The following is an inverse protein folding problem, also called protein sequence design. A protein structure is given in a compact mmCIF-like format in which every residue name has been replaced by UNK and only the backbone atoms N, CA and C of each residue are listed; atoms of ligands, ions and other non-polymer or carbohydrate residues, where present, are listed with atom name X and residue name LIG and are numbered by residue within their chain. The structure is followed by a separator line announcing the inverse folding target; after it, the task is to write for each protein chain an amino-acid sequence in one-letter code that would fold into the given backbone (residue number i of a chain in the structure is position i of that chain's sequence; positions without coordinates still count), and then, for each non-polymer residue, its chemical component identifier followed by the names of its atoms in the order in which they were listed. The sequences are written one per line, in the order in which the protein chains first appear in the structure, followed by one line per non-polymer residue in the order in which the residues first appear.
data_IF_949955761666
#
_entry.id   IF_949955761666
#
_cell.length_a   1.000
_cell.length_b   1.000
_cell.length_c   1.000
_cell.angle_alpha   90.00
_cell.angle_beta   90.00
_cell.angle_gamma   90.00
#
_symmetry.space_group_name_H-M   'P 1'
#
loop_
_entity.id
_entity.type
_entity.pdbx_description
1 polymer ?
#
# COMPACT_ATOMS: atom_id res chain seq x y z
N UNK A 1 -5.67 -25.73 -18.86
CA UNK A 1 -3.95 -26.02 -19.47
C UNK A 1 -2.81 -25.04 -18.92
N UNK A 2 -2.57 -26.17 -17.50
CA UNK A 2 -1.64 -25.18 -16.52
C UNK A 2 -0.58 -25.10 -17.15
N UNK A 3 0.54 -23.97 -17.18
CA UNK A 3 1.53 -24.35 -17.97
C UNK A 3 3.08 -24.56 -16.50
N UNK A 4 2.69 -26.19 -16.97
CA UNK A 4 4.03 -26.51 -16.03
C UNK A 4 5.19 -26.40 -17.16
N UNK A 5 6.30 -25.25 -16.59
CA UNK A 5 7.44 -25.57 -17.03
C UNK A 5 8.39 -27.09 -17.06
N UNK A 6 8.37 -27.55 -17.99
CA UNK A 6 9.21 -28.72 -17.87
C UNK A 6 10.44 -28.65 -17.85
N UNK A 7 11.42 -29.73 -16.95
CA UNK A 7 12.72 -29.41 -16.76
C UNK A 7 13.27 -29.70 -18.26
N UNK A 8 12.76 -30.47 -19.19
CA UNK A 8 13.20 -30.75 -20.77
C UNK A 8 13.44 -29.23 -21.40
N UNK A 9 12.01 -28.72 -21.35
CA UNK A 9 11.77 -27.50 -22.01
C UNK A 9 13.18 -26.52 -21.29
N UNK A 10 13.28 -25.96 -20.12
CA UNK A 10 14.05 -25.15 -19.94
C UNK A 10 15.53 -25.38 -20.20
N UNK A 11 15.65 -26.79 -20.69
CA UNK A 11 17.16 -26.82 -21.72
C UNK A 11 17.16 -26.04 -22.73
N UNK A 12 15.60 -25.59 -23.41
CA UNK A 12 16.62 -25.03 -24.49
C UNK A 12 15.56 -23.92 -24.74
N UNK A 13 15.57 -22.71 -23.42
CA UNK A 13 15.33 -21.36 -23.60
C UNK A 13 17.15 -20.92 -23.97
N UNK A 14 16.96 -20.18 -25.11
CA UNK A 14 18.07 -19.33 -25.30
C UNK A 14 18.55 -18.22 -24.30
N UNK A 15 19.14 -18.27 -23.68
CA UNK A 15 19.42 -17.15 -22.54
C UNK A 15 20.69 -16.52 -23.28
N UNK A 16 20.52 -14.92 -23.40
CA UNK A 16 22.20 -13.55 -23.79
C UNK A 16 22.77 -14.02 -22.50
N UNK A 17 23.68 -14.27 -22.40
CA UNK A 17 25.32 -14.27 -21.07
C UNK A 17 25.90 -13.60 -21.62
N UNK A 18 25.80 -12.19 -21.27
CA UNK A 18 26.91 -11.24 -21.57
C UNK A 18 27.72 -11.35 -20.50
N UNK A 19 29.29 -10.58 -20.97
CA UNK A 19 30.31 -10.67 -19.50
C UNK A 19 30.35 -10.56 -18.40
N UNK A 20 30.99 -11.31 -17.48
CA UNK A 20 30.54 -11.35 -16.26
C UNK A 20 30.88 -9.68 -15.31
N UNK A 21 31.57 -8.58 -15.79
CA UNK A 21 31.57 -7.58 -16.08
C UNK A 21 30.16 -6.69 -16.02
N UNK A 22 29.57 -7.01 -17.17
CA UNK A 22 28.22 -5.99 -17.24
C UNK A 22 27.05 -7.07 -16.36
N UNK A 23 27.30 -8.66 -16.24
CA UNK A 23 26.44 -9.18 -15.44
C UNK A 23 26.17 -8.54 -13.93
N UNK A 24 27.49 -8.31 -12.98
CA UNK A 24 27.59 -7.76 -12.28
C UNK A 24 26.96 -6.10 -11.81
N UNK A 25 27.38 -5.03 -13.05
CA UNK A 25 26.99 -3.86 -13.40
C UNK A 25 25.25 -4.02 -13.53
N UNK A 26 24.38 -4.76 -14.19
CA UNK A 26 23.54 -5.09 -14.21
C UNK A 26 22.44 -5.65 -12.66
N UNK A 27 23.29 -6.52 -12.29
CA UNK A 27 22.97 -6.80 -10.70
C UNK A 27 22.89 -5.83 -9.48
N UNK A 28 23.73 -4.90 -9.59
CA UNK A 28 24.04 -3.90 -8.85
C UNK A 28 23.16 -2.85 -8.90
N UNK A 29 22.52 -2.73 -10.15
CA UNK A 29 21.73 -1.42 -10.62
C UNK A 29 20.16 -2.21 -10.16
N UNK A 30 19.83 -3.21 -10.50
CA UNK A 30 18.75 -3.78 -9.60
C UNK A 30 18.27 -3.94 -8.51
N UNK A 31 19.45 -4.34 -7.98
CA UNK A 31 19.38 -4.70 -6.52
C UNK A 31 19.52 -2.69 -5.45
N UNK A 32 20.11 -1.82 -6.24
CA UNK A 32 19.94 -0.89 -5.71
C UNK A 32 18.67 -0.31 -6.01
N UNK A 33 17.96 -0.36 -7.22
CA UNK A 33 16.26 -0.18 -6.93
C UNK A 33 15.08 -1.03 -6.17
N UNK A 34 15.89 -2.54 -6.01
CA UNK A 34 14.91 -3.01 -4.83
C UNK A 34 15.35 -2.44 -3.60
N UNK A 35 16.66 -1.88 -3.43
CA UNK A 35 16.53 -1.58 -2.18
C UNK A 35 15.36 -0.26 -1.66
N UNK A 36 15.13 0.56 -2.81
CA UNK A 36 14.38 1.61 -2.61
C UNK A 36 13.26 1.23 -2.97
N UNK A 37 12.92 0.03 -3.13
CA UNK A 37 11.30 -0.29 -3.44
C UNK A 37 10.92 -0.72 -2.06
N UNK A 38 11.65 -1.26 -1.19
CA UNK A 38 11.60 -2.07 -0.60
C UNK A 38 11.65 -0.95 1.48
N UNK A 39 12.36 -0.05 0.97
CA UNK A 39 12.36 1.16 2.33
C UNK A 39 11.30 1.90 1.66
N UNK A 40 10.45 1.94 0.24
CA UNK A 40 9.15 2.75 0.12
C UNK A 40 7.74 1.94 1.10
N UNK A 41 7.83 0.90 0.23
CA UNK A 41 7.19 -0.76 1.32
C UNK A 41 7.01 -0.66 2.91
N UNK A 42 8.13 -0.36 3.35
CA UNK A 42 8.43 -0.38 5.12
C UNK A 42 7.75 1.03 5.55
N UNK A 43 7.94 2.30 4.41
CA UNK A 43 7.46 3.30 5.63
C UNK A 43 5.42 3.60 4.90
N UNK A 44 5.58 3.12 3.84
CA UNK A 44 3.90 2.73 3.63
C UNK A 44 3.70 1.66 4.60
N UNK A 45 3.91 0.81 5.14
CA UNK A 45 3.38 -0.11 6.21
C UNK A 45 3.33 0.46 7.64
N UNK A 46 4.33 1.31 7.84
CA UNK A 46 4.45 2.07 8.79
C UNK A 46 3.25 3.03 8.67
N UNK A 47 3.04 4.11 7.77
CA UNK A 47 1.68 4.78 7.98
C UNK A 47 0.33 4.08 7.91
N UNK A 48 0.41 3.04 7.28
CA UNK A 48 -1.26 2.36 7.42
C UNK A 48 -1.04 2.19 9.12
N UNK A 49 -0.28 1.45 9.37
CA UNK A 49 -0.35 1.16 10.97
C UNK A 49 -0.37 2.62 11.99
N UNK A 50 0.38 3.23 11.66
CA UNK A 50 -0.20 4.58 12.50
C UNK A 50 -1.76 5.30 12.01
N UNK A 51 -2.01 5.15 10.86
CA UNK A 51 -3.26 5.53 10.66
C UNK A 51 -4.47 4.79 10.94
N UNK A 52 -4.21 3.43 11.75
CA UNK A 52 -5.18 2.34 12.25
C UNK A 52 -4.60 2.79 13.68
N UNK A 53 -3.50 2.36 13.96
CA UNK A 53 -3.30 3.42 15.76
C UNK A 53 -4.57 5.02 15.74
N UNK A 54 -4.02 5.80 15.14
CA UNK A 54 -5.21 7.23 15.39
C UNK A 54 -6.36 6.56 15.34
N UNK A 55 -6.92 5.85 14.33
CA UNK A 55 -8.17 5.74 14.31
C UNK A 55 -9.29 5.34 15.18
N UNK A 56 -8.23 3.95 16.34
CA UNK A 56 -8.93 3.10 17.03
C UNK A 56 -8.20 4.18 18.39
N UNK A 57 -7.62 5.39 18.34
CA UNK A 57 -7.89 6.22 19.26
C UNK A 57 -8.75 7.53 19.00
N UNK A 58 -8.97 7.68 18.05
CA UNK A 58 -10.47 8.45 17.91
C UNK A 58 -11.31 8.04 18.11
N UNK A 59 -11.78 6.88 17.95
CA UNK A 59 -12.84 6.02 18.29
C UNK A 59 -12.89 5.93 19.81
N UNK A 60 -11.76 5.46 19.83
CA UNK A 60 -11.98 5.23 21.73
C UNK A 60 -11.99 6.91 22.92
N UNK A 61 -11.89 7.52 22.09
CA UNK A 61 -11.62 8.86 22.65
C UNK A 61 -13.16 9.56 22.59
N UNK A 62 -14.00 9.02 22.01
CA UNK A 62 -15.05 9.32 20.95
C UNK A 62 -16.20 8.44 21.92
N UNK A 63 -15.99 7.18 22.17
CA UNK A 63 -16.69 6.48 22.95
C UNK A 63 -16.62 6.47 24.61
N UNK A 64 -15.12 7.11 25.29
CA UNK A 64 -15.14 7.72 26.42
C UNK A 64 -15.48 9.11 26.87
N UNK A 65 -16.40 9.75 26.36
CA UNK A 65 -16.74 11.12 25.80
C UNK A 65 -16.19 12.18 25.84
N UNK A 66 -14.52 11.93 26.04
CA UNK A 66 -13.86 13.05 25.56
C UNK A 66 -13.58 13.94 24.39
N UNK A 67 -14.18 13.59 23.43
CA UNK A 67 -14.65 14.40 22.58
C UNK A 67 -16.39 13.91 22.36
N UNK A 68 -17.08 15.35 22.37
CA UNK A 68 -17.80 14.99 21.88
C UNK A 68 -18.50 15.21 20.46
N UNK A 69 -19.33 14.03 19.70
CA UNK A 69 -19.78 13.51 18.70
C UNK A 69 -21.03 14.06 18.48
N UNK A 70 -22.04 14.31 19.05
CA UNK A 70 -23.23 14.92 19.46
C UNK A 70 -23.82 15.53 18.13
N UNK A 71 -22.86 16.59 17.93
CA UNK A 71 -23.70 17.67 16.68
C UNK A 71 -22.60 17.40 15.78
N UNK A 72 -22.14 16.74 15.66
CA UNK A 72 -20.70 16.54 14.36
C UNK A 72 -21.85 16.46 13.06
N UNK A 73 -21.22 17.26 12.03
CA UNK A 73 -21.84 17.08 10.91
C UNK A 73 -20.95 16.85 10.01
N UNK A 74 -20.84 16.36 8.82
CA UNK A 74 -19.66 16.19 7.14
C UNK A 74 -19.61 17.67 6.99
N UNK A 75 -18.22 17.89 7.04
CA UNK A 75 -18.35 19.18 6.39
C UNK A 75 -18.09 18.52 4.67
N UNK A 76 -19.50 19.73 4.19
CA UNK A 76 -19.70 19.91 2.72
C UNK A 76 -20.89 18.54 2.48
N UNK A 77 -21.87 17.98 3.14
CA UNK A 77 -23.43 17.87 3.28
C UNK A 77 -23.98 19.02 3.45
N UNK A 78 -24.39 19.73 2.78
CA UNK A 78 -25.54 20.74 2.49
C UNK A 78 -27.04 19.84 3.46
N UNK A 79 -27.35 20.27 4.33
CA UNK A 79 -29.08 19.33 4.73
C UNK A 79 -29.63 19.94 3.87
N UNK A 80 -29.92 19.06 2.97
CA UNK A 80 -31.54 19.50 2.01
C UNK A 80 -32.03 18.94 3.48
N UNK A 81 -32.77 19.49 4.51
CA UNK A 81 -34.14 18.99 4.96
C UNK A 81 -34.62 20.17 4.57
N UNK A 82 -35.39 19.74 3.88
CA UNK A 82 -36.91 20.80 3.48
C UNK A 82 -37.80 20.57 4.86
N UNK A 83 -37.64 21.58 5.91
CA UNK A 83 -39.21 21.47 6.87
C UNK A 83 -40.05 22.38 6.42
N UNK A 84 -41.22 21.92 6.17
CA UNK A 84 -42.27 23.00 6.58
C UNK A 84 -43.06 23.12 5.05
N UNK A 85 -44.48 22.69 4.81
CA UNK A 85 -45.57 23.30 4.40
C UNK A 85 -47.01 22.53 4.45
N UNK A 86 -46.82 23.24 5.09
CA UNK A 86 -48.98 23.38 5.74
C UNK A 86 -49.75 22.34 4.85
#
# INVERSE_FOLDING_TARGET
MHPHLNCGEVQYVKLPVPPTEEQNEITDHIRQQIVKFDRLVERQLAAIALMQERRTALISAAVTGKIDVRNWTVPGQTQSNKEDAA
#
